data_IF_123344914727
#
_entry.id   IF_123344914727
#
_cell.length_a   1.000
_cell.length_b   1.000
_cell.length_c   1.000
_cell.angle_alpha   90.00
_cell.angle_beta   90.00
_cell.angle_gamma   90.00
#
_symmetry.space_group_name_H-M   'P 1'
#
loop_
_entity.id
_entity.type
_entity.pdbx_description
1 polymer ?
#
# COMPACT_ATOMS: atom_id res chain seq x y z
N UNK A 1 -0.30 29.80 -16.14
CA UNK A 1 -1.55 29.77 -15.67
C UNK A 1 -1.83 28.48 -15.27
N UNK A 2 -1.70 27.69 -13.99
CA UNK A 2 -1.85 26.63 -13.82
C UNK A 2 -0.84 25.41 -14.12
N UNK A 3 0.10 24.70 -13.76
CA UNK A 3 1.40 24.05 -14.39
C UNK A 3 0.78 22.22 -13.76
N UNK A 4 0.46 21.55 -14.25
CA UNK A 4 0.29 20.61 -14.44
C UNK A 4 1.34 19.56 -14.12
N UNK A 5 2.56 19.81 -14.65
CA UNK A 5 3.54 19.15 -14.26
C UNK A 5 4.05 19.15 -13.05
N UNK A 6 4.06 20.47 -12.81
CA UNK A 6 4.55 20.91 -11.24
C UNK A 6 3.33 19.75 -10.07
N UNK A 7 3.04 18.92 -10.17
CA UNK A 7 1.48 17.92 -9.60
C UNK A 7 0.66 18.75 -8.96
N UNK A 8 -0.01 19.42 -9.55
CA UNK A 8 -0.95 20.66 -9.35
C UNK A 8 -2.67 19.82 -9.39
N UNK A 9 -3.31 19.50 -8.51
CA UNK A 9 -4.80 19.26 -8.70
C UNK A 9 -5.75 20.22 -8.13
N UNK A 10 -6.99 20.29 -9.01
CA UNK A 10 -7.59 21.16 -9.43
C UNK A 10 -9.08 20.56 -9.09
N UNK A 11 -9.68 21.63 -8.24
CA UNK A 11 -11.22 21.15 -7.87
C UNK A 11 -12.13 22.36 -8.62
N UNK A 12 -13.18 22.06 -8.83
CA UNK A 12 -14.07 23.20 -9.29
C UNK A 12 -15.40 22.87 -8.16
N UNK A 13 -16.23 24.15 -7.69
CA UNK A 13 -17.32 24.09 -7.61
C UNK A 13 -18.14 25.07 -7.76
N UNK A 14 -19.29 25.22 -8.15
CA UNK A 14 -20.36 25.90 -8.30
C UNK A 14 -21.11 26.42 -6.92
N UNK A 15 -21.16 27.62 -6.35
CA UNK A 15 -21.64 28.17 -5.45
C UNK A 15 -22.53 29.19 -5.67
N UNK A 16 -24.23 28.93 -5.63
CA UNK A 16 -25.01 30.19 -5.45
C UNK A 16 -24.84 31.53 -4.83
N UNK A 17 -24.36 32.72 -5.49
CA UNK A 17 -24.40 34.03 -4.64
C UNK A 17 -26.04 34.60 -4.10
N UNK A 18 -26.16 35.42 -3.18
CA UNK A 18 -27.04 35.90 -3.50
C UNK A 18 -28.53 36.33 -4.56
N UNK A 19 -27.61 36.93 -6.10
CA UNK A 19 -27.66 36.97 -7.24
C UNK A 19 -27.52 36.36 -8.54
N UNK A 20 -26.63 35.61 -8.33
CA UNK A 20 -26.64 34.60 -9.04
C UNK A 20 -25.36 33.25 -8.86
N UNK A 21 -24.63 32.33 -9.56
CA UNK A 21 -23.94 31.54 -9.55
C UNK A 21 -22.59 31.75 -9.84
N UNK A 22 -21.77 31.44 -8.50
CA UNK A 22 -20.56 32.15 -8.75
C UNK A 22 -19.21 30.80 -8.85
N UNK A 23 -18.88 30.23 -8.89
CA UNK A 23 -17.25 29.56 -9.62
C UNK A 23 -16.02 29.49 -8.73
N UNK A 24 -15.67 28.49 -7.92
CA UNK A 24 -14.75 28.54 -6.61
C UNK A 24 -14.14 27.41 -7.66
N UNK A 25 -12.79 27.84 -7.69
CA UNK A 25 -11.65 27.04 -8.41
C UNK A 25 -10.36 26.90 -6.96
N UNK A 26 -10.07 25.27 -7.08
CA UNK A 26 -9.24 25.33 -5.71
C UNK A 26 -8.26 24.43 -6.82
N UNK A 27 -6.89 25.14 -6.49
CA UNK A 27 -5.71 24.52 -6.84
C UNK A 27 -4.89 24.30 -5.50
N UNK A 28 -4.44 22.38 -5.55
CA UNK A 28 -3.36 22.35 -4.38
C UNK A 28 -2.36 21.89 -5.45
N UNK A 29 -1.36 22.62 -5.02
CA UNK A 29 0.36 22.48 -4.81
C UNK A 29 1.18 21.64 -4.04
N UNK A 30 2.08 21.19 -4.62
CA UNK A 30 2.60 20.06 -3.56
C UNK A 30 3.76 20.69 -2.98
N UNK A 31 3.87 22.17 -2.41
CA UNK A 31 4.42 22.70 -1.63
C UNK A 31 3.88 24.38 -1.99
N UNK A 32 4.08 25.13 -0.13
CA UNK A 32 3.15 26.52 -0.28
C UNK A 32 4.25 27.37 -0.65
N UNK A 33 5.44 27.31 -1.34
CA UNK A 33 6.20 27.75 -2.21
C UNK A 33 5.95 27.69 -3.68
N UNK A 34 5.51 26.77 -4.15
CA UNK A 34 5.29 26.05 -5.69
C UNK A 34 3.59 27.51 -5.45
N UNK A 35 2.55 27.37 -4.37
CA UNK A 35 1.48 28.04 -4.36
C UNK A 35 1.70 29.54 -4.79
N UNK A 36 2.70 30.04 -3.85
CA UNK A 36 2.98 31.29 -3.53
C UNK A 36 2.94 31.82 -5.09
N UNK A 37 4.56 30.87 -5.94
CA UNK A 37 4.86 31.66 -7.30
C UNK A 37 3.73 31.25 -8.33
N UNK A 38 2.57 30.27 -8.14
CA UNK A 38 1.72 30.27 -8.69
C UNK A 38 0.95 31.39 -8.79
N UNK A 39 0.76 31.61 -7.55
CA UNK A 39 -0.78 32.64 -7.01
C UNK A 39 -0.27 34.29 -7.75
N UNK A 40 1.48 33.89 -8.01
CA UNK A 40 1.56 35.70 -8.74
C UNK A 40 1.92 35.70 -10.03
N UNK A 41 1.88 34.71 -10.32
CA UNK A 41 1.43 34.23 -11.54
C UNK A 41 -0.03 34.84 -12.40
N UNK A 42 -0.84 34.18 -11.78
CA UNK A 42 -2.58 34.38 -11.73
C UNK A 42 -2.18 36.06 -11.47
N UNK A 43 -2.01 36.64 -10.65
CA UNK A 43 -1.64 38.13 -10.32
C UNK A 43 -1.35 38.33 -11.84
N UNK A 44 -0.29 38.62 -12.16
CA UNK A 44 0.56 39.06 -13.26
C UNK A 44 -0.12 39.03 -14.90
N UNK A 45 -1.34 37.96 -14.96
CA UNK A 45 -2.05 37.39 -15.84
C UNK A 45 -3.39 38.31 -15.62
N UNK A 46 -4.07 38.43 -14.38
CA UNK A 46 -4.97 39.57 -14.41
C UNK A 46 -4.59 41.00 -14.69
N UNK A 47 -3.44 41.32 -14.33
CA UNK A 47 -3.11 42.62 -14.61
C UNK A 47 -2.80 42.91 -15.63
N UNK A 48 -2.38 42.34 -16.44
CA UNK A 48 -2.09 42.06 -17.87
C UNK A 48 -3.77 42.49 -18.92
N UNK A 49 -4.40 41.59 -17.75
CA UNK A 49 -5.81 41.95 -18.60
C UNK A 49 -6.43 43.36 -18.49
N UNK A 50 -6.40 44.62 -17.97
CA UNK A 50 -6.59 45.19 -17.68
C UNK A 50 -7.91 45.93 -18.15
N UNK A 51 -8.99 46.93 -18.75
CA UNK A 51 -10.12 47.05 -18.12
C UNK A 51 -10.32 47.07 -20.03
N UNK A 52 -11.29 46.29 -20.36
CA UNK A 52 -11.49 46.06 -21.71
C UNK A 52 -11.53 47.36 -22.71
N UNK A 53 -10.80 47.22 -23.83
CA UNK A 53 -10.72 48.28 -24.37
C UNK A 53 -11.98 47.72 -25.60
N UNK A 54 -11.96 49.21 -25.38
CA UNK A 54 -13.57 49.25 -26.13
C UNK A 54 -13.37 48.76 -27.98
N UNK A 55 -14.33 48.09 -27.89
CA UNK A 55 -14.70 47.28 -29.14
C UNK A 55 -14.30 46.05 -29.34
N UNK A 56 -14.09 45.13 -28.58
CA UNK A 56 -14.03 43.59 -28.98
C UNK A 56 -15.60 42.69 -28.04
N UNK A 57 -16.71 41.77 -28.87
CA UNK A 57 -17.64 40.91 -28.31
C UNK A 57 -17.57 40.79 -27.05
N UNK A 58 -18.02 41.29 -26.49
CA UNK A 58 -18.11 40.68 -24.53
C UNK A 58 -17.96 39.21 -24.90
N UNK A 59 -16.94 38.53 -24.49
CA UNK A 59 -17.13 37.64 -23.45
C UNK A 59 -17.20 37.76 -22.05
N UNK A 60 -18.48 37.47 -22.14
CA UNK A 60 -19.15 37.11 -20.37
C UNK A 60 -18.31 38.35 -19.76
N UNK A 61 -19.68 38.63 -19.34
CA UNK A 61 -20.21 40.04 -18.05
C UNK A 61 -18.80 39.33 -17.24
N UNK A 62 -17.49 39.75 -16.88
CA UNK A 62 -16.46 39.51 -15.99
C UNK A 62 -17.12 39.81 -14.55
N UNK A 63 -17.74 39.01 -14.15
CA UNK A 63 -18.08 39.76 -12.42
C UNK A 63 -16.95 39.32 -11.86
N UNK A 64 -16.98 39.51 -10.18
CA UNK A 64 -15.64 39.35 -9.59
C UNK A 64 -15.35 37.99 -9.78
N UNK A 65 -13.90 38.77 -9.56
CA UNK A 65 -12.66 37.85 -9.79
C UNK A 65 -11.71 38.00 -8.40
N UNK A 66 -11.77 37.04 -7.36
CA UNK A 66 -11.40 37.57 -6.07
C UNK A 66 -10.65 35.87 -5.88
N UNK A 67 -8.82 36.10 -5.67
CA UNK A 67 -8.00 34.91 -5.12
C UNK A 67 -7.43 35.17 -4.20
N UNK A 68 -7.06 33.89 -3.04
CA UNK A 68 -6.53 33.68 -2.31
C UNK A 68 -5.70 32.31 -1.70
N UNK A 69 -4.41 32.52 -1.26
CA UNK A 69 -3.70 31.43 -0.34
C UNK A 69 -4.12 30.80 0.26
N UNK A 70 -4.04 29.73 0.74
CA UNK A 70 -4.56 28.85 2.05
C UNK A 70 -3.10 27.69 2.14
N UNK A 71 -2.18 27.87 2.52
CA UNK A 71 -1.36 26.67 2.65
C UNK A 71 -0.49 26.27 1.37
N UNK A 72 -0.74 25.02 1.21
CA UNK A 72 -0.35 24.77 -0.42
C UNK A 72 -1.70 25.48 -1.37
N UNK A 73 -2.59 25.68 -1.22
CA UNK A 73 -3.88 25.66 -2.02
C UNK A 73 -3.76 27.40 -2.35
N UNK A 74 -3.76 27.67 -3.77
CA UNK A 74 -4.59 28.65 -4.38
C UNK A 74 -5.82 29.03 -4.92
N UNK A 75 -6.79 29.48 -3.79
CA UNK A 75 -8.12 29.55 -4.34
C UNK A 75 -8.45 30.99 -5.10
N UNK A 76 -9.42 30.75 -6.34
CA UNK A 76 -10.14 31.75 -7.13
C UNK A 76 -11.39 31.00 -7.24
N UNK A 77 -12.33 32.96 -6.60
CA UNK A 77 -13.80 33.07 -6.79
C UNK A 77 -14.01 33.89 -8.61
N UNK A 78 -14.35 33.20 -8.95
CA UNK A 78 -14.84 34.10 -10.30
C UNK A 78 -16.34 33.81 -11.04
N UNK A 79 -17.15 34.71 -11.54
CA UNK A 79 -18.53 34.59 -12.18
C UNK A 79 -19.49 35.77 -11.59
N UNK A 80 -20.28 35.84 -12.44
CA UNK A 80 -21.39 37.19 -11.84
C UNK A 80 -21.98 37.13 -10.45
N UNK A 81 -20.83 37.02 -9.56
CA UNK A 81 -21.03 37.50 -7.97
C UNK A 81 -20.48 38.47 -7.61
N UNK A 82 -20.55 39.23 -6.40
CA UNK A 82 -20.26 40.42 -5.83
C UNK A 82 -19.05 40.34 -5.62
N UNK A 83 -18.24 41.36 -5.62
CA UNK A 83 -17.15 41.33 -4.94
C UNK A 83 -16.85 40.84 -3.73
N UNK A 84 -17.75 41.63 -2.56
CA UNK A 84 -17.94 40.79 -1.69
C UNK A 84 -18.35 39.31 -0.89
N UNK A 85 -19.01 38.75 -1.79
CA UNK A 85 -19.63 37.53 -1.86
C UNK A 85 -18.20 36.76 -2.23
N UNK A 86 -17.43 36.89 -3.48
CA UNK A 86 -16.41 36.11 -3.86
C UNK A 86 -15.65 36.75 -2.74
N UNK A 87 -15.16 37.13 -1.82
CA UNK A 87 -13.92 37.53 -0.73
C UNK A 87 -14.61 36.84 0.27
N UNK A 88 -15.53 36.48 0.63
CA UNK A 88 -16.53 35.81 1.34
C UNK A 88 -15.78 34.21 1.54
N UNK A 89 -16.42 34.07 -0.01
CA UNK A 89 -16.24 32.69 -0.50
C UNK A 89 -15.14 32.44 -0.13
N UNK A 90 -13.86 32.90 -0.46
CA UNK A 90 -12.29 32.85 -0.56
C UNK A 90 -12.04 32.48 1.45
N UNK A 91 -13.11 33.31 1.95
CA UNK A 91 -12.54 33.63 3.49
C UNK A 91 -12.86 32.46 3.93
N UNK A 92 -13.60 31.54 3.57
CA UNK A 92 -14.38 30.43 4.24
C UNK A 92 -13.16 29.30 3.75
N UNK A 93 -12.61 29.11 2.99
CA UNK A 93 -10.94 28.85 2.17
C UNK A 93 -9.97 28.40 3.19
N UNK A 94 -9.75 27.50 4.63
CA UNK A 94 -9.01 27.40 5.67
C UNK A 94 -8.34 26.11 5.10
N UNK A 95 -6.84 26.28 5.06
CA UNK A 95 -5.74 24.88 5.00
C UNK A 95 -5.42 24.26 6.33
N UNK A 96 -5.94 23.13 6.83
CA UNK A 96 -5.81 22.70 8.13
C UNK A 96 -4.62 21.68 7.89
N UNK A 97 -3.65 21.22 8.59
CA UNK A 97 -2.52 20.61 8.67
C UNK A 97 -2.64 19.77 9.89
N UNK A 98 -2.87 18.45 9.74
CA UNK A 98 -2.90 17.49 11.32
C UNK A 98 -1.13 16.91 11.05
N UNK A 99 -0.29 17.40 11.99
CA UNK A 99 0.91 16.84 11.77
C UNK A 99 1.01 15.42 12.71
N UNK A 100 0.62 14.73 12.38
CA UNK A 100 1.32 13.78 12.97
C UNK A 100 1.67 13.40 13.32
N UNK A 101 2.71 13.39 14.60
CA UNK A 101 3.95 12.85 15.48
C UNK A 101 4.38 11.41 14.42
N UNK A 102 4.91 11.00 14.42
CA UNK A 102 6.00 9.71 13.30
C UNK A 102 5.68 8.67 15.02
N UNK A 103 4.20 7.96 15.05
CA UNK A 103 4.32 7.15 16.16
C UNK A 103 5.95 6.11 16.42
N UNK A 104 6.25 6.38 17.46
CA UNK A 104 7.51 5.77 18.36
C UNK A 104 7.20 4.34 17.91
N UNK A 105 7.44 3.43 17.53
CA UNK A 105 7.80 1.93 17.24
C UNK A 105 8.38 1.21 18.20
N UNK A 106 8.49 1.58 19.04
CA UNK A 106 9.53 1.03 20.39
C UNK A 106 8.54 -0.78 20.35
N UNK A 107 10.01 -1.47 20.08
CA UNK A 107 9.04 -2.60 20.53
C UNK A 107 8.88 -3.40 22.10
N UNK A 108 7.80 -3.02 22.44
CA UNK A 108 7.33 -3.17 23.76
C UNK A 108 7.98 -4.37 23.81
N UNK A 109 8.06 -4.58 25.49
CA UNK A 109 8.69 -5.64 25.71
C UNK A 109 8.34 -7.17 25.61
N UNK A 110 6.78 -7.08 25.70
CA UNK A 110 6.25 -8.47 24.79
C UNK A 110 6.19 -8.71 23.27
N UNK A 111 6.44 -7.67 22.05
CA UNK A 111 6.98 -8.18 20.88
C UNK A 111 8.62 -8.07 21.08
N UNK A 112 8.95 -8.75 21.92
CA UNK A 112 10.72 -8.57 21.78
C UNK A 112 10.89 -9.55 20.76
N UNK A 113 11.84 -9.37 19.75
CA UNK A 113 12.03 -10.30 18.74
C UNK A 113 12.82 -11.61 19.49
N UNK A 114 13.39 -11.47 20.31
CA UNK A 114 14.53 -12.15 21.49
C UNK A 114 13.61 -13.36 22.18
N UNK A 115 12.12 -12.78 22.45
CA UNK A 115 11.30 -13.85 22.96
C UNK A 115 10.86 -14.63 22.29
N UNK A 116 10.51 -14.06 20.92
CA UNK A 116 9.51 -14.88 20.08
C UNK A 116 10.84 -15.97 19.57
N UNK A 117 12.45 -15.70 19.48
CA UNK A 117 13.51 -16.68 18.69
C UNK A 117 14.05 -17.63 20.11
N UNK A 118 13.50 -17.34 21.59
CA UNK A 118 13.58 -17.91 22.13
C UNK A 118 12.26 -19.03 22.06
N UNK A 119 11.19 -18.91 22.33
CA UNK A 119 9.89 -19.99 22.00
C UNK A 119 10.14 -20.55 20.79
N UNK A 120 10.95 -20.14 19.51
CA UNK A 120 10.89 -21.11 18.81
C UNK A 120 12.35 -22.26 18.94
N UNK A 121 13.30 -21.72 19.42
CA UNK A 121 14.50 -22.72 19.83
C UNK A 121 13.74 -24.00 21.10
N UNK A 122 12.69 -23.55 21.52
CA UNK A 122 11.82 -24.28 22.97
C UNK A 122 11.12 -25.52 22.26
N UNK A 123 10.03 -24.97 20.95
CA UNK A 123 9.59 -25.57 20.48
C UNK A 123 10.54 -26.40 19.37
N UNK A 124 11.89 -26.22 18.85
CA UNK A 124 12.07 -27.01 18.04
C UNK A 124 12.73 -28.26 19.37
N UNK A 125 13.21 -28.09 20.24
CA UNK A 125 13.42 -29.26 21.37
C UNK A 125 12.59 -29.76 22.01
N UNK A 126 11.37 -29.28 21.70
CA UNK A 126 9.95 -30.46 22.33
C UNK A 126 10.18 -31.20 21.40
N UNK A 127 9.74 -30.82 19.69
CA UNK A 127 9.84 -31.61 18.89
C UNK A 127 10.89 -33.01 18.68
N UNK A 128 12.27 -32.49 18.96
CA UNK A 128 12.97 -33.33 19.20
C UNK A 128 13.18 -34.24 20.14
N UNK A 129 12.53 -33.85 21.33
CA UNK A 129 12.06 -34.43 22.78
C UNK A 129 11.45 -35.89 22.33
N UNK A 130 10.39 -35.03 21.83
CA UNK A 130 9.09 -36.29 20.93
C UNK A 130 9.48 -37.28 19.80
N UNK A 131 10.35 -36.97 19.11
CA UNK A 131 10.87 -37.80 18.36
C UNK A 131 11.23 -38.74 18.27
N UNK A 132 12.63 -38.41 19.16
CA UNK A 132 13.65 -39.52 20.03
C UNK A 132 12.60 -40.36 21.13
N UNK A 133 11.47 -39.82 21.84
CA UNK A 133 11.01 -40.54 22.60
C UNK A 133 10.45 -41.70 21.96
N UNK A 134 9.66 -41.64 20.66
CA UNK A 134 9.14 -42.07 19.59
C UNK A 134 9.56 -42.89 18.84
N UNK A 135 11.18 -43.02 18.68
CA UNK A 135 11.66 -43.71 17.55
C UNK A 135 12.75 -44.51 18.84
N UNK A 136 12.70 -44.29 20.30
CA UNK A 136 13.41 -44.99 21.57
C UNK A 136 11.82 -45.76 21.71
N UNK A 137 11.04 -45.44 21.86
CA UNK A 137 9.97 -46.62 21.93
C UNK A 137 9.58 -48.08 20.99
N UNK A 138 9.96 -47.05 19.73
CA UNK A 138 9.50 -47.75 18.44
C UNK A 138 10.67 -48.75 18.04
N UNK A 139 11.96 -48.50 18.23
CA UNK A 139 12.82 -49.48 17.88
C UNK A 139 13.83 -50.01 19.78
N UNK A 140 13.00 -49.60 20.70
CA UNK A 140 13.15 -50.35 21.63
C UNK A 140 12.23 -51.40 22.17
N UNK A 141 11.03 -50.94 21.36
CA UNK A 141 9.91 -52.22 21.14
C UNK A 141 10.70 -53.50 19.94
N UNK A 142 10.85 -53.01 19.28
CA UNK A 142 11.84 -54.07 17.85
C UNK A 142 12.67 -54.60 18.44
N UNK A 143 13.90 -54.00 19.38
CA UNK A 143 14.87 -55.24 20.30
C UNK A 143 14.25 -55.95 20.78
N UNK A 144 13.25 -55.43 21.86
CA UNK A 144 12.74 -56.58 22.83
C UNK A 144 11.49 -57.58 21.82
N UNK A 145 11.08 -57.16 20.35
CA UNK A 145 10.08 -58.17 20.08
C UNK A 145 11.06 -59.21 19.44
N UNK A 146 12.21 -58.92 18.88
CA UNK A 146 13.47 -59.40 17.86
C UNK A 146 14.05 -61.20 18.99
N UNK A 147 13.93 -60.35 20.57
CA UNK A 147 14.79 -61.05 21.60
C UNK A 147 13.36 -62.03 22.28
N UNK A 148 12.14 -61.24 22.08
CA UNK A 148 11.19 -62.16 23.13
C UNK A 148 9.90 -63.19 22.31
N UNK A 149 10.34 -62.69 20.78
CA UNK A 149 9.98 -63.76 19.54
C UNK A 149 11.16 -64.09 19.10
N UNK A 150 12.32 -65.04 19.39
CA UNK A 150 13.14 -65.81 18.35
C UNK A 150 11.98 -66.29 17.63
N UNK A 151 11.62 -66.03 16.06
CA UNK A 151 11.15 -66.52 15.00
C UNK A 151 11.39 -67.42 15.02
N UNK A 152 10.71 -68.87 15.25
CA UNK A 152 11.02 -70.17 15.00
C UNK A 152 11.59 -70.28 13.48
N UNK A 153 12.63 -70.88 13.09
CA UNK A 153 13.34 -70.97 12.04
C UNK A 153 12.18 -71.44 11.13
N UNK A 154 11.37 -70.82 10.35
CA UNK A 154 10.80 -71.06 8.61
C UNK A 154 12.19 -70.75 7.78
N UNK A 155 12.65 -72.27 7.58
CA UNK A 155 13.20 -72.23 6.51
C UNK A 155 12.12 -72.17 5.31
N UNK A 156 12.55 -71.15 5.56
CA UNK A 156 12.40 -70.76 3.62
C UNK A 156 13.46 -71.18 3.46
N UNK A 157 14.26 -72.28 3.00
CA UNK A 157 13.99 -72.93 1.31
C UNK A 157 13.19 -71.66 0.77
N UNK A 158 14.56 -70.96 0.77
CA UNK A 158 14.86 -69.90 -0.47
C UNK A 158 14.60 -70.94 -1.63
N UNK A 159 13.08 -70.87 -2.06
CA UNK A 159 12.59 -71.69 -3.34
C UNK A 159 13.43 -70.97 -4.77
N UNK A 160 14.60 -71.48 -4.76
CA UNK A 160 15.84 -70.78 -5.53
C UNK A 160 14.97 -71.81 -7.09
N UNK A 161 14.42 -71.91 -7.60
CA UNK A 161 13.82 -71.95 -9.36
C UNK A 161 15.19 -71.63 -9.84
N UNK A 162 16.03 -73.23 -9.74
CA UNK A 162 17.09 -72.68 -10.64
C UNK A 162 16.55 -73.42 -12.14
N UNK A 163 16.76 -72.34 -13.04
CA UNK A 163 16.36 -72.96 -14.48
C UNK A 163 17.50 -73.85 -15.05
N UNK A 164 17.87 -75.26 -15.27
CA UNK A 164 18.61 -75.91 -15.42
C UNK A 164 17.98 -76.15 -17.16
N UNK A 165 18.97 -75.12 -18.01
CA UNK A 165 19.37 -75.53 -19.19
C UNK A 165 20.16 -76.22 -20.27
N UNK A 166 20.86 -77.57 -19.82
CA UNK A 166 21.17 -78.68 -20.08
C UNK A 166 20.55 -79.37 -20.85
N UNK A 167 18.84 -79.55 -20.99
CA UNK A 167 18.33 -80.16 -21.74
C UNK A 167 17.95 -80.02 -22.93
N UNK A 168 18.63 -79.10 -23.06
CA UNK A 168 18.08 -78.01 -24.72
C UNK A 168 19.46 -78.61 -25.57
N UNK A 169 20.35 -78.74 -25.04
CA UNK A 169 21.73 -79.39 -25.45
C UNK A 169 22.03 -80.57 -25.64
N UNK A 170 21.47 -81.86 -25.25
CA UNK A 170 20.96 -83.27 -26.07
C UNK A 170 20.25 -83.86 -26.80
N UNK A 171 19.35 -82.74 -27.01
CA UNK A 171 18.70 -82.99 -28.64
C UNK A 171 19.29 -82.49 -30.03
N UNK A 172 20.51 -81.95 -30.07
CA UNK A 172 21.21 -81.78 -30.94
C UNK A 172 22.58 -82.30 -31.60
N UNK A 173 22.72 -83.51 -31.21
CA UNK A 173 23.90 -84.66 -31.54
C UNK A 173 22.68 -85.82 -31.91
#
# INVERSE_FOLDING_TARGET
MIDFGAGAEVVEGTYRGSSAEGTLLLISYPTPQIAAEHLKRIEAAHQSTGPQAAGQPAVVEMGAFARKRSGPIVAVAAGPISESEASSLLASVHYDADVTWNENTFFDKKNNVANLLWNVVVLCGVLMGITIAAGFAFGGVRMALQKLLPRRTRTTEDDFIALHIDAVQKARE
#
